data_IF_114452879478
#
_entry.id   IF_114452879478
#
_cell.length_a   1.000
_cell.length_b   1.000
_cell.length_c   1.000
_cell.angle_alpha   90.00
_cell.angle_beta   90.00
_cell.angle_gamma   90.00
#
_symmetry.space_group_name_H-M   'P 1'
#
loop_
_entity.id
_entity.type
_entity.pdbx_description
1 polymer ?
#
# COMPACT_ATOMS: atom_id res chain seq x y z
N UNK A 1 -8.84 -32.26 36.03
CA UNK A 1 -8.63 -30.89 34.94
C UNK A 1 -7.71 -30.86 34.24
N UNK A 2 -7.57 -29.87 33.15
CA UNK A 2 -6.78 -30.23 32.22
C UNK A 2 -4.65 -29.72 32.88
N UNK A 3 -4.20 -30.53 32.35
CA UNK A 3 -2.94 -30.30 32.83
C UNK A 3 -1.85 -29.58 32.15
N UNK A 4 -1.20 -29.11 31.67
CA UNK A 4 0.51 -28.42 30.91
C UNK A 4 0.73 -29.65 30.14
N UNK A 5 1.06 -30.71 30.68
CA UNK A 5 1.41 -31.51 29.79
C UNK A 5 0.57 -32.40 28.90
N UNK A 6 -0.95 -32.53 29.38
CA UNK A 6 -1.51 -32.91 28.48
C UNK A 6 -1.50 -32.24 26.88
N UNK A 7 -1.55 -30.55 27.40
CA UNK A 7 -1.63 -29.41 26.50
C UNK A 7 -0.88 -29.58 25.39
N UNK A 8 0.21 -29.89 25.94
CA UNK A 8 1.99 -29.53 25.23
C UNK A 8 2.28 -31.05 24.11
N UNK A 9 1.64 -32.11 24.74
CA UNK A 9 1.61 -33.43 24.12
C UNK A 9 0.93 -33.03 22.91
N UNK A 10 -0.55 -32.65 22.99
CA UNK A 10 -1.30 -32.45 21.71
C UNK A 10 -0.76 -31.43 20.52
N UNK A 11 -0.07 -30.03 21.03
CA UNK A 11 0.44 -29.33 20.31
C UNK A 11 2.22 -30.14 19.72
N UNK A 12 2.87 -31.18 20.49
CA UNK A 12 3.40 -32.02 19.73
C UNK A 12 3.16 -32.97 18.89
N UNK A 13 2.26 -33.53 19.12
CA UNK A 13 1.31 -34.32 17.90
C UNK A 13 0.75 -33.34 16.59
N UNK A 14 0.91 -32.03 16.80
CA UNK A 14 1.04 -30.91 15.36
C UNK A 14 -0.44 -30.83 15.71
N UNK A 15 -1.27 -30.54 16.38
CA UNK A 15 -2.60 -29.92 17.07
C UNK A 15 -2.56 -28.14 17.23
N UNK A 16 -3.19 -27.57 16.87
CA UNK A 16 -3.37 -26.15 17.42
C UNK A 16 -4.01 -26.58 18.06
N UNK A 17 -4.02 -24.84 19.20
CA UNK A 17 -4.81 -24.81 20.48
C UNK A 17 -6.20 -24.66 20.17
N UNK A 18 -6.99 -24.82 19.38
CA UNK A 18 -8.41 -24.64 19.05
C UNK A 18 -8.81 -26.66 19.27
N UNK A 19 -7.97 -27.39 18.56
CA UNK A 19 -8.39 -28.81 18.74
C UNK A 19 -8.30 -29.32 19.77
N UNK A 20 -6.77 -29.03 20.19
CA UNK A 20 -6.17 -29.04 21.92
C UNK A 20 -7.20 -29.17 22.80
N UNK A 21 -7.78 -27.01 22.83
CA UNK A 21 -8.93 -27.06 23.54
C UNK A 21 -10.15 -28.18 23.63
N UNK A 22 -10.29 -27.99 22.36
CA UNK A 22 -11.97 -28.92 22.08
C UNK A 22 -11.73 -30.67 22.50
N UNK A 23 -10.47 -31.00 22.53
CA UNK A 23 -10.31 -32.47 22.83
C UNK A 23 -9.91 -32.71 24.22
N UNK A 24 -9.63 -31.78 24.74
CA UNK A 24 -9.36 -31.34 27.06
C UNK A 24 -10.68 -31.01 27.17
N UNK A 25 -11.74 -30.08 26.73
CA UNK A 25 -12.63 -29.68 26.73
C UNK A 25 -12.80 -28.46 27.79
N UNK A 26 -11.58 -27.93 27.16
CA UNK A 26 -11.29 -26.47 27.37
C UNK A 26 -11.47 -25.28 26.94
N UNK A 27 -11.11 -23.85 26.50
CA UNK A 27 -11.49 -22.89 25.77
C UNK A 27 -10.03 -22.73 25.09
N UNK A 28 -9.98 -22.50 24.06
CA UNK A 28 -8.54 -22.31 22.97
C UNK A 28 -7.52 -21.95 23.95
N UNK A 29 -7.53 -20.07 24.51
CA UNK A 29 -7.25 -19.66 25.20
C UNK A 29 -6.93 -19.89 26.66
N UNK A 30 -7.89 -21.17 27.15
CA UNK A 30 -7.24 -21.65 28.06
C UNK A 30 -6.67 -22.31 27.90
N UNK A 31 -6.16 -23.56 27.32
CA UNK A 31 -5.01 -24.41 26.34
C UNK A 31 -3.92 -23.30 26.20
N UNK A 32 -4.09 -22.49 25.98
CA UNK A 32 -2.70 -21.42 25.64
C UNK A 32 -2.43 -21.10 27.33
N UNK A 33 -3.49 -20.57 27.94
CA UNK A 33 -2.82 -20.03 29.20
C UNK A 33 -2.35 -21.27 30.36
N UNK A 34 -2.56 -22.27 29.81
CA UNK A 34 -2.27 -23.89 30.42
C UNK A 34 -0.58 -24.00 29.97
N UNK A 35 -0.60 -24.12 28.72
CA UNK A 35 0.67 -24.46 27.89
C UNK A 35 1.83 -23.02 28.20
N UNK A 36 1.73 -22.16 28.20
CA UNK A 36 2.63 -21.11 28.10
C UNK A 36 2.97 -20.22 29.23
N UNK A 37 1.61 -20.25 30.37
CA UNK A 37 1.46 -19.34 31.40
C UNK A 37 1.18 -17.95 30.79
N UNK A 38 0.69 -17.81 30.04
CA UNK A 38 0.21 -16.45 29.51
C UNK A 38 -1.12 -16.25 29.50
N UNK A 39 -1.70 -15.16 29.03
CA UNK A 39 -2.96 -14.64 28.68
C UNK A 39 -2.78 -15.18 27.07
N UNK A 40 -3.79 -15.46 26.48
CA UNK A 40 -3.94 -15.23 24.94
C UNK A 40 -4.65 -14.16 23.75
N UNK A 41 -4.64 -12.95 25.15
CA UNK A 41 -5.38 -11.54 24.76
C UNK A 41 -4.80 -10.57 23.90
N UNK A 42 -3.07 -11.31 23.79
CA UNK A 42 -2.25 -10.18 23.28
C UNK A 42 -1.58 -8.48 24.14
N UNK A 43 -2.63 -8.94 25.27
CA UNK A 43 -2.18 -7.87 26.56
C UNK A 43 -1.34 -7.17 26.86
N UNK A 44 0.18 -7.71 26.22
CA UNK A 44 1.47 -7.39 26.82
C UNK A 44 2.71 -7.39 25.96
N UNK A 45 3.53 -6.64 26.08
CA UNK A 45 4.69 -6.61 25.29
C UNK A 45 5.56 -8.05 25.67
N UNK A 46 5.64 -9.00 24.94
CA UNK A 46 6.42 -9.94 24.92
C UNK A 46 8.20 -9.86 25.24
N UNK A 47 8.69 -10.15 25.79
CA UNK A 47 10.04 -10.29 26.27
C UNK A 47 10.57 -11.51 25.34
N UNK A 48 12.01 -11.34 24.33
CA UNK A 48 12.62 -12.26 23.50
C UNK A 48 12.85 -13.75 24.00
N UNK A 49 12.98 -13.82 25.26
CA UNK A 49 13.01 -15.29 25.71
C UNK A 49 11.25 -15.76 26.00
N UNK A 50 10.31 -14.56 25.97
CA UNK A 50 8.56 -15.14 26.31
C UNK A 50 8.36 -15.45 24.56
N UNK A 51 8.66 -15.07 23.56
CA UNK A 51 8.00 -15.55 22.33
C UNK A 51 8.56 -16.79 21.79
N UNK A 52 9.73 -17.16 22.07
CA UNK A 52 10.43 -18.61 22.41
C UNK A 52 10.04 -19.50 22.88
N UNK A 53 8.90 -19.80 23.94
CA UNK A 53 8.36 -20.66 24.91
C UNK A 53 7.86 -21.64 24.21
N UNK A 54 8.20 -23.25 24.31
CA UNK A 54 8.10 -24.12 24.29
C UNK A 54 6.05 -23.96 23.99
N UNK A 55 5.37 -24.02 23.02
CA UNK A 55 3.96 -23.94 22.59
C UNK A 55 4.00 -22.52 22.09
N UNK A 56 4.67 -21.61 22.01
CA UNK A 56 4.21 -20.34 21.58
C UNK A 56 3.60 -20.30 19.77
N UNK A 57 2.97 -19.91 19.30
CA UNK A 57 2.74 -19.86 17.68
C UNK A 57 3.51 -18.62 17.40
N UNK A 58 3.99 -18.64 16.05
CA UNK A 58 4.25 -18.05 15.03
C UNK A 58 3.97 -16.62 14.69
N UNK A 59 2.45 -16.26 15.21
CA UNK A 59 0.95 -15.65 14.96
C UNK A 59 0.71 -14.95 15.92
N UNK A 60 0.01 -14.17 15.83
CA UNK A 60 -1.07 -13.54 16.57
C UNK A 60 -1.87 -14.15 17.29
N UNK A 61 -1.72 -14.28 18.66
CA UNK A 61 -2.73 -15.36 19.65
C UNK A 61 -4.54 -14.69 20.50
N UNK A 62 -4.33 -13.65 19.51
CA UNK A 62 -5.63 -12.72 19.68
C UNK A 62 -7.06 -13.73 19.14
N UNK A 63 -6.93 -14.36 18.48
CA UNK A 63 -8.20 -15.57 17.70
C UNK A 63 -8.51 -16.68 19.00
N UNK A 64 -7.86 -16.68 20.10
CA UNK A 64 -8.10 -17.34 21.32
C UNK A 64 -8.37 -17.18 22.34
N UNK A 65 -8.39 -15.46 22.55
CA UNK A 65 -9.09 -14.83 23.78
C UNK A 65 -10.69 -15.26 23.04
N UNK A 66 -11.45 -15.09 24.71
CA UNK A 66 -12.58 -15.09 24.68
C UNK A 66 -13.16 -13.83 25.35
N UNK A 67 -14.29 -13.30 24.93
CA UNK A 67 -14.90 -13.00 23.75
C UNK A 67 -13.67 -13.31 22.67
N UNK A 68 -13.97 -13.37 21.26
CA UNK A 68 -13.19 -13.11 19.91
C UNK A 68 -13.03 -11.78 20.01
N UNK A 69 -11.85 -11.29 19.54
CA UNK A 69 -11.39 -10.00 19.42
C UNK A 69 -12.24 -9.68 18.19
N UNK A 70 -12.45 -8.27 17.76
CA UNK A 70 -13.25 -7.86 16.77
C UNK A 70 -12.38 -7.01 16.45
N UNK A 71 -12.12 -6.34 15.04
CA UNK A 71 -11.27 -5.09 14.64
C UNK A 71 -12.63 -4.15 14.95
N UNK A 72 -12.28 -2.91 15.55
CA UNK A 72 -13.40 -2.06 16.08
C UNK A 72 -13.31 -0.85 14.53
N UNK A 73 -12.29 -0.78 13.88
CA UNK A 73 -11.99 -0.45 12.39
C UNK A 73 -13.45 -1.15 11.59
N UNK A 74 -13.93 -2.17 11.33
CA UNK A 74 -14.53 -2.32 10.75
C UNK A 74 -15.79 -2.57 11.20
N UNK A 75 -16.30 -1.75 12.36
CA UNK A 75 -17.79 -1.59 12.68
C UNK A 75 -17.62 -0.12 11.74
N UNK A 76 -19.16 -0.06 11.12
CA UNK A 76 -19.87 0.85 10.77
C UNK A 76 -19.83 2.46 11.39
N UNK A 77 -20.48 1.78 12.90
CA UNK A 77 -20.88 3.03 13.77
C UNK A 77 -19.40 4.07 14.25
N UNK A 78 -18.57 3.13 14.25
CA UNK A 78 -16.73 3.32 14.34
C UNK A 78 -16.43 4.47 12.92
N UNK A 79 -16.80 3.78 11.91
CA UNK A 79 -16.64 4.35 10.74
C UNK A 79 -17.22 5.72 10.01
N UNK A 80 -18.64 5.67 11.03
CA UNK A 80 -19.03 7.02 10.53
C UNK A 80 -18.58 8.38 11.58
N UNK A 81 -18.24 7.55 12.87
CA UNK A 81 -18.08 8.39 13.82
C UNK A 81 -17.03 8.98 13.24
N UNK A 82 -15.75 8.04 12.83
CA UNK A 82 -14.18 8.54 12.57
C UNK A 82 -14.31 9.90 11.18
N UNK A 83 -15.62 9.74 10.82
CA UNK A 83 -15.82 10.65 9.51
C UNK A 83 -16.19 12.02 9.75
N UNK A 84 -17.34 11.84 10.80
CA UNK A 84 -17.84 12.98 11.26
C UNK A 84 -16.90 13.70 11.90
N UNK A 85 -15.96 13.38 13.06
CA UNK A 85 -14.60 13.76 13.55
C UNK A 85 -14.08 14.48 12.38
N UNK A 86 -13.53 13.68 11.50
CA UNK A 86 -12.64 14.20 10.42
C UNK A 86 -12.92 15.55 10.09
N UNK A 87 -14.44 15.50 9.41
CA UNK A 87 -15.19 16.52 9.03
C UNK A 87 -14.68 17.74 10.21
N UNK A 88 -15.30 17.73 11.77
CA UNK A 88 -15.55 18.25 12.52
C UNK A 88 -13.98 18.96 12.97
N UNK A 89 -13.15 18.20 12.35
CA UNK A 89 -11.43 18.89 13.09
C UNK A 89 -10.87 19.73 12.34
N UNK A 90 -10.77 20.69 12.62
CA UNK A 90 -10.51 22.85 12.06
C UNK A 90 -9.16 21.93 11.47
N UNK A 91 -8.22 22.05 12.35
CA UNK A 91 -6.78 21.14 12.04
C UNK A 91 -6.57 20.38 10.79
N UNK A 92 -6.94 19.34 10.83
CA UNK A 92 -7.02 18.63 9.45
C UNK A 92 -7.24 19.44 8.66
N UNK A 93 -8.76 19.54 8.79
CA UNK A 93 -9.23 20.82 7.53
C UNK A 93 -8.65 21.68 7.26
N UNK A 94 -7.74 22.38 7.77
CA UNK A 94 -6.73 23.73 6.92
C UNK A 94 -5.56 23.06 6.37
N UNK A 95 -4.91 21.87 7.23
CA UNK A 95 -4.24 20.99 6.99
C UNK A 95 -4.07 20.34 4.97
N UNK A 96 -5.85 20.25 5.17
CA UNK A 96 -5.87 19.68 3.80
C UNK A 96 -6.20 20.90 2.34
N UNK A 97 -6.66 22.20 3.41
CA UNK A 97 -6.80 23.17 2.50
C UNK A 97 -5.02 23.93 2.14
N UNK A 98 -4.37 23.71 3.28
CA UNK A 98 -2.53 23.89 2.70
C UNK A 98 -2.01 23.11 2.05
N UNK A 99 -2.48 21.92 1.70
CA UNK A 99 -1.33 20.75 0.92
C UNK A 99 -1.48 21.59 -0.44
N UNK A 100 0.30 21.12 -0.62
CA UNK A 100 0.34 21.45 -1.91
C UNK A 100 -0.31 20.36 -2.89
N UNK A 101 -0.05 20.49 -4.36
CA UNK A 101 -1.26 20.01 -5.26
C UNK A 101 0.54 18.33 -5.47
N UNK A 102 1.38 18.88 -4.83
CA UNK A 102 2.67 17.77 -5.19
C UNK A 102 2.77 17.17 -3.72
N UNK A 103 2.68 15.43 -3.43
CA UNK A 103 3.40 14.96 -2.44
C UNK A 103 4.63 15.59 -2.06
N UNK A 104 4.59 15.51 -1.00
CA UNK A 104 5.93 16.39 -0.17
C UNK A 104 7.11 15.46 0.02
N UNK A 105 8.77 16.41 -0.16
CA UNK A 105 9.74 15.26 -0.55
C UNK A 105 10.42 15.47 -1.66
N UNK A 106 11.40 14.67 -2.01
CA UNK A 106 12.32 14.58 -3.09
C UNK A 106 12.04 13.19 -4.32
N UNK A 107 11.66 13.09 -5.35
CA UNK A 107 11.57 12.34 -6.32
C UNK A 107 12.04 10.41 -5.59
N UNK A 108 13.21 10.64 -5.58
CA UNK A 108 14.04 9.64 -5.45
C UNK A 108 15.40 10.27 -4.16
N UNK A 109 15.14 10.09 -3.34
CA UNK A 109 16.29 10.57 -2.64
C UNK A 109 17.26 10.05 -2.86
N UNK A 110 18.59 10.95 -2.44
CA UNK A 110 20.26 10.42 -2.98
C UNK A 110 20.79 8.78 -2.03
N UNK A 111 19.65 8.83 -0.92
CA UNK A 111 20.43 7.80 -0.51
C UNK A 111 19.31 6.78 -0.18
N UNK A 112 18.42 6.61 -1.14
CA UNK A 112 17.47 5.93 -1.87
C UNK A 112 18.32 4.92 -3.32
N UNK A 113 18.79 3.55 -3.33
CA UNK A 113 19.50 3.24 -4.43
C UNK A 113 18.99 1.99 -4.79
N UNK A 114 18.56 1.12 -4.22
CA UNK A 114 17.64 -0.18 -4.49
C UNK A 114 16.86 0.03 -5.67
N UNK A 115 16.57 -0.25 -6.82
CA UNK A 115 16.11 -0.42 -7.41
C UNK A 115 14.31 -0.34 -7.04
N UNK A 116 14.16 -1.31 -6.44
CA UNK A 116 12.64 -1.86 -5.71
C UNK A 116 12.45 -0.83 -4.69
N UNK A 117 13.22 -0.22 -4.22
CA UNK A 117 12.82 0.92 -3.32
C UNK A 117 12.88 2.31 -3.85
N UNK A 118 13.45 2.23 -5.09
CA UNK A 118 13.13 3.40 -5.77
C UNK A 118 11.94 3.33 -6.22
N UNK A 119 11.37 2.45 -6.79
CA UNK A 119 9.36 2.37 -7.46
C UNK A 119 9.01 2.17 -6.29
N UNK A 120 9.32 1.86 -5.25
CA UNK A 120 8.32 2.04 -4.03
C UNK A 120 7.59 3.16 -3.07
N UNK A 121 8.87 4.29 -3.54
CA UNK A 121 9.04 5.50 -2.92
C UNK A 121 8.06 6.12 -4.13
N UNK A 122 8.27 5.89 -5.39
CA UNK A 122 7.02 6.38 -6.87
C UNK A 122 6.01 6.05 -6.84
N UNK A 123 5.63 4.62 -6.10
CA UNK A 123 4.33 4.15 -5.69
C UNK A 123 3.64 4.78 -4.89
N UNK A 124 4.61 5.19 -3.60
CA UNK A 124 3.52 6.24 -2.49
C UNK A 124 3.41 7.55 -2.85
N UNK A 125 4.56 8.12 -3.72
CA UNK A 125 3.79 9.31 -4.50
C UNK A 125 2.31 8.85 -5.21
N UNK A 126 2.33 8.21 -6.68
CA UNK A 126 1.56 7.99 -7.45
C UNK A 126 0.56 7.41 -6.15
N UNK A 127 -0.11 7.00 -5.35
CA UNK A 127 -0.91 6.81 -4.31
C UNK A 127 -1.20 8.20 -3.67
N UNK A 128 -0.55 8.80 -3.30
CA UNK A 128 -1.41 10.11 -2.77
C UNK A 128 -1.49 11.05 -3.49
N UNK A 129 -1.31 10.85 -4.50
CA UNK A 129 -2.01 11.72 -5.57
C UNK A 129 -3.53 11.57 -6.38
N UNK A 130 -3.56 9.59 -6.24
CA UNK A 130 -4.58 9.54 -6.54
C UNK A 130 -5.62 9.37 -5.43
N UNK A 131 -5.48 9.13 -4.58
CA UNK A 131 -6.12 9.90 -2.96
C UNK A 131 -6.46 11.40 -2.98
N UNK A 132 -5.30 12.09 -3.22
CA UNK A 132 -5.73 13.41 -3.07
C UNK A 132 -6.92 14.02 -4.09
N UNK A 133 -6.62 13.07 -5.78
CA UNK A 133 -7.64 13.45 -6.10
C UNK A 133 -9.13 12.77 -6.14
N UNK A 134 -9.27 11.71 -5.60
CA UNK A 134 -10.30 11.21 -5.16
C UNK A 134 -10.68 11.85 -3.81
N UNK A 135 -10.30 12.45 -3.04
CA UNK A 135 -10.72 13.42 -1.97
C UNK A 135 -11.38 14.87 -2.32
N UNK A 136 -10.91 15.22 -3.42
CA UNK A 136 -12.09 16.48 -3.63
C UNK A 136 -13.13 16.32 -4.46
N UNK A 137 -13.93 16.97 -3.88
CA UNK A 137 -15.17 17.20 -4.69
C UNK A 137 -15.65 16.84 -6.41
N UNK A 138 -16.37 15.90 -6.52
CA UNK A 138 -16.27 15.93 -7.83
C UNK A 138 -17.15 16.74 -8.70
N UNK A 139 -17.95 16.82 -9.95
CA UNK A 139 -19.43 17.62 -10.48
C UNK A 139 -20.22 16.90 -9.43
N UNK A 140 -20.68 15.95 -9.54
CA UNK A 140 -21.91 15.68 -8.98
C UNK A 140 -21.79 15.86 -7.45
N UNK A 141 -20.63 16.32 -6.97
CA UNK A 141 -20.44 16.62 -5.36
C UNK A 141 -20.55 17.54 -5.08
N UNK A 142 -21.20 19.10 -6.01
CA UNK A 142 -21.62 20.48 -5.59
C UNK A 142 -20.02 20.91 -5.81
N UNK A 143 -18.57 20.43 -6.88
CA UNK A 143 -17.54 21.31 -6.41
C UNK A 143 -17.18 22.65 -6.64
N UNK A 144 -16.60 23.61 -5.90
CA UNK A 144 -16.73 25.09 -6.12
C UNK A 144 -15.53 25.16 -7.42
N UNK A 145 -15.70 26.16 -8.74
CA UNK A 145 -14.55 26.01 -9.49
C UNK A 145 -13.24 25.90 -8.81
N UNK A 146 -12.76 26.62 -7.24
CA UNK A 146 -11.44 26.49 -7.30
C UNK A 146 -11.29 25.00 -6.66
N UNK A 147 -12.12 23.80 -6.23
CA UNK A 147 -11.97 22.53 -6.14
C UNK A 147 -11.64 22.12 -7.80
N UNK A 148 -12.45 22.32 -8.60
CA UNK A 148 -12.33 21.85 -9.98
C UNK A 148 -11.08 22.09 -10.79
N UNK A 149 -10.64 23.32 -10.53
CA UNK A 149 -9.00 23.65 -10.90
C UNK A 149 -7.88 22.78 -9.76
N UNK A 150 -8.27 22.51 -8.81
CA UNK A 150 -7.24 22.08 -8.14
C UNK A 150 -7.32 20.37 -7.96
N UNK A 151 -8.37 19.86 -8.73
CA UNK A 151 -8.65 18.52 -9.37
C UNK A 151 -7.97 18.15 -10.40
N UNK A 152 -8.14 19.63 -11.69
CA UNK A 152 -7.12 18.92 -12.66
C UNK A 152 -5.87 19.42 -12.74
N UNK A 153 -5.00 20.25 -11.36
CA UNK A 153 -4.17 20.33 -11.20
C UNK A 153 -3.42 19.16 -10.86
N UNK A 154 -3.85 18.02 -9.96
CA UNK A 154 -3.63 17.41 -9.07
C UNK A 154 -3.25 15.85 -10.57
N UNK A 155 -4.81 16.19 -11.30
CA UNK A 155 -4.93 15.02 -12.26
C UNK A 155 -3.36 14.72 -13.15
N UNK A 156 -3.08 16.60 -13.43
CA UNK A 156 -2.26 17.06 -14.05
C UNK A 156 -0.43 16.65 -13.82
N UNK A 157 -0.19 16.63 -12.58
CA UNK A 157 0.92 16.16 -11.98
C UNK A 157 0.73 14.54 -11.79
N UNK A 158 -0.17 13.98 -11.68
CA UNK A 158 0.30 12.25 -11.79
C UNK A 158 -0.11 12.24 -12.67
N UNK A 159 -0.43 12.60 -13.95
CA UNK A 159 -0.46 12.18 -15.48
C UNK A 159 1.09 12.48 -16.08
N UNK A 160 2.08 13.74 -14.98
CA UNK A 160 3.41 13.69 -15.37
C UNK A 160 3.89 12.81 -14.57
N UNK A 161 4.00 12.38 -13.56
CA UNK A 161 4.83 11.01 -12.72
C UNK A 161 4.24 10.03 -13.35
N UNK A 162 3.27 9.54 -13.87
CA UNK A 162 3.17 8.32 -14.61
C UNK A 162 3.82 8.11 -16.13
N UNK A 163 3.97 9.42 -16.67
CA UNK A 163 4.55 9.93 -17.94
C UNK A 163 6.00 9.46 -17.84
N UNK A 164 6.87 9.22 -16.71
CA UNK A 164 8.17 9.01 -16.26
C UNK A 164 8.23 8.03 -15.64
N UNK A 165 7.39 7.17 -14.79
CA UNK A 165 7.21 6.48 -13.76
C UNK A 165 7.11 4.92 -14.85
N UNK A 166 6.52 5.09 -16.30
CA UNK A 166 6.09 3.77 -16.87
C UNK A 166 7.59 3.19 -17.63
N UNK A 167 7.78 4.52 -18.66
CA UNK A 167 9.20 4.57 -19.09
C UNK A 167 10.53 3.39 -18.41
N UNK A 168 10.75 4.15 -17.15
CA UNK A 168 11.69 3.80 -16.20
C UNK A 168 11.44 2.39 -15.94
N UNK A 169 10.53 1.52 -15.61
CA UNK A 169 10.29 0.72 -15.84
C UNK A 169 10.51 -0.81 -16.81
N UNK A 170 10.05 -0.13 -17.80
CA UNK A 170 10.04 -0.64 -19.45
C UNK A 170 11.90 -0.46 -19.24
N UNK A 171 12.42 0.52 -19.08
CA UNK A 171 13.89 0.13 -19.37
C UNK A 171 14.38 -0.11 -18.38
N UNK A 172 14.46 -0.09 -17.11
CA UNK A 172 15.17 -0.85 -16.15
C UNK A 172 14.81 -2.31 -15.44
N UNK A 173 13.09 -2.09 -14.96
CA UNK A 173 12.56 -3.07 -14.15
C UNK A 173 12.15 -4.21 -14.93
N UNK A 174 11.47 -3.97 -16.19
CA UNK A 174 10.66 -4.95 -16.93
C UNK A 174 11.70 -6.04 -17.46
N UNK A 175 12.75 -5.82 -18.23
CA UNK A 175 13.86 -6.45 -19.10
C UNK A 175 14.50 -7.37 -17.74
N UNK A 176 15.01 -7.08 -16.48
CA UNK A 176 15.21 -7.48 -15.30
C UNK A 176 14.14 -8.88 -15.17
N UNK A 177 13.56 -8.54 -14.65
CA UNK A 177 12.16 -9.42 -14.15
C UNK A 177 11.89 -10.51 -15.29
N UNK A 178 12.31 -10.05 -16.69
CA UNK A 178 11.99 -11.90 -17.39
C UNK A 178 13.22 -12.23 -17.65
N UNK A 179 14.39 -11.92 -17.12
CA UNK A 179 15.69 -12.38 -17.30
C UNK A 179 15.57 -13.48 -16.19
N UNK A 180 14.91 -13.03 -14.76
CA UNK A 180 15.37 -13.21 -13.00
C UNK A 180 14.42 -13.99 -12.69
N UNK A 181 13.01 -14.06 -13.46
CA UNK A 181 12.30 -14.63 -12.69
C UNK A 181 11.83 -16.11 -13.27
N UNK A 182 11.26 -16.97 -13.21
CA UNK A 182 10.75 -18.50 -14.20
C UNK A 182 9.43 -17.77 -15.10
N UNK A 183 8.61 -17.21 -14.24
CA UNK A 183 7.15 -16.51 -15.18
C UNK A 183 7.48 -14.90 -15.05
N UNK A 184 8.99 -14.92 -15.33
CA UNK A 184 8.97 -13.35 -15.67
C UNK A 184 8.76 -12.72 -17.01
N UNK A 185 8.80 -13.29 -17.96
CA UNK A 185 8.41 -12.76 -19.01
C UNK A 185 6.55 -12.51 -19.26
N UNK A 186 6.04 -13.24 -18.61
CA UNK A 186 4.25 -13.17 -18.52
C UNK A 186 4.10 -12.03 -17.93
N UNK A 187 4.78 -12.24 -16.42
CA UNK A 187 4.97 -10.88 -15.69
C UNK A 187 5.35 -9.69 -16.31
N UNK A 188 6.44 -9.28 -17.14
CA UNK A 188 6.45 -8.24 -17.74
C UNK A 188 5.44 -7.72 -18.88
N UNK A 189 4.90 -8.74 -19.36
CA UNK A 189 4.04 -8.79 -20.73
C UNK A 189 2.62 -8.11 -20.20
N UNK A 190 2.35 -8.63 -19.05
CA UNK A 190 1.11 -8.08 -18.23
C UNK A 190 1.35 -6.61 -17.76
N UNK A 191 2.68 -6.52 -17.23
CA UNK A 191 2.77 -4.96 -16.63
C UNK A 191 2.56 -3.98 -17.84
N UNK A 192 3.28 -4.06 -19.14
CA UNK A 192 3.06 -3.37 -20.38
C UNK A 192 1.75 -3.44 -20.95
N UNK A 193 0.85 -4.53 -20.82
CA UNK A 193 -0.39 -4.21 -21.05
C UNK A 193 -1.44 -3.41 -19.82
N UNK A 194 -0.99 -3.56 -18.50
CA UNK A 194 -1.86 -2.59 -17.37
C UNK A 194 -1.42 -1.12 -18.25
N UNK A 195 -0.07 -0.66 -18.23
CA UNK A 195 0.69 0.52 -18.98
C UNK A 195 0.16 1.28 -19.66
N UNK A 196 -0.28 0.76 -20.90
CA UNK A 196 -0.30 0.68 -21.76
C UNK A 196 -2.20 0.83 -21.66
N UNK A 197 -3.11 -0.14 -20.79
CA UNK A 197 -4.50 0.54 -20.74
C UNK A 197 -4.52 1.61 -19.90
N UNK A 198 -3.78 2.01 -18.85
CA UNK A 198 -3.89 2.90 -17.78
C UNK A 198 -3.26 4.29 -18.91
N UNK A 199 -2.17 4.00 -19.95
CA UNK A 199 -1.80 5.73 -20.93
C UNK A 199 -3.55 5.69 -21.47
N UNK A 200 -3.92 5.24 -21.49
CA UNK A 200 -5.28 4.85 -22.70
C UNK A 200 -6.27 6.45 -22.09
N UNK A 201 -6.52 5.65 -20.66
CA UNK A 201 -7.79 6.60 -19.42
C UNK A 201 -7.06 7.88 -19.13
N UNK A 202 -5.59 7.68 -19.33
CA UNK A 202 -5.19 9.08 -18.41
C UNK A 202 -5.32 10.15 -20.12
N UNK A 203 -5.15 9.28 -21.11
CA UNK A 203 -4.60 10.58 -22.21
C UNK A 203 -6.20 10.97 -22.53
N UNK A 204 -7.28 10.51 -22.62
CA UNK A 204 -8.51 10.53 -22.51
C UNK A 204 -9.27 11.85 -21.24
N UNK A 205 -8.59 11.41 -19.89
CA UNK A 205 -9.06 12.56 -19.04
C UNK A 205 -8.39 13.24 -18.85
N UNK A 206 -7.04 13.77 -19.52
CA UNK A 206 -6.47 14.73 -19.79
C UNK A 206 -7.15 15.93 -20.79
N UNK A 207 -8.02 15.17 -21.97
CA UNK A 207 -8.45 15.63 -22.90
C UNK A 207 -10.18 16.45 -21.98
N UNK A 208 -10.46 15.72 -20.90
CA UNK A 208 -12.03 15.81 -20.11
C UNK A 208 -11.86 17.38 -19.27
N UNK A 209 -12.86 18.42 -20.01
CA UNK A 209 -13.22 19.29 -18.77
C UNK A 209 -13.16 18.62 -17.73
N UNK A 210 -12.50 19.82 -16.21
CA UNK A 210 -13.03 19.67 -14.84
C UNK A 210 -14.42 19.03 -14.38
N UNK A 211 -15.11 19.78 -14.96
CA UNK A 211 -17.09 20.04 -14.76
C UNK A 211 -17.52 19.26 -15.24
N UNK A 212 -17.24 18.19 -16.06
CA UNK A 212 -17.50 17.12 -16.74
C UNK A 212 -18.00 15.86 -16.02
N UNK A 213 -18.97 15.00 -15.69
CA UNK A 213 -19.35 14.12 -14.96
C UNK A 213 -18.25 12.51 -15.72
N UNK A 214 -17.92 12.95 -17.02
CA UNK A 214 -17.05 11.67 -17.98
C UNK A 214 -15.50 11.68 -16.80
N UNK A 215 -15.14 13.36 -16.36
CA UNK A 215 -13.76 13.69 -15.38
C UNK A 215 -13.75 13.12 -14.90
N UNK A 216 -14.90 12.71 -13.56
CA UNK A 216 -15.04 11.94 -12.19
C UNK A 216 -14.94 10.43 -12.71
N UNK A 217 -15.24 9.91 -13.63
CA UNK A 217 -15.58 8.28 -13.62
C UNK A 217 -14.18 8.15 -14.70
N UNK A 218 -13.68 9.03 -15.43
CA UNK A 218 -11.66 8.19 -15.97
C UNK A 218 -11.10 8.35 -14.70
N UNK A 219 -11.22 9.64 -13.57
CA UNK A 219 -10.35 9.69 -12.66
C UNK A 219 -10.50 8.73 -11.81
N UNK A 220 -11.40 8.17 -11.45
CA UNK A 220 -11.62 6.73 -10.47
C UNK A 220 -11.07 5.93 -10.97
N UNK A 221 -11.17 5.81 -12.33
CA UNK A 221 -10.61 4.30 -13.83
C UNK A 221 -8.99 4.46 -13.46
N UNK A 222 -8.50 5.60 -13.95
CA UNK A 222 -7.23 5.53 -13.45
C UNK A 222 -6.63 5.28 -12.42
N UNK A 223 -7.42 5.99 -11.33
CA UNK A 223 -7.10 5.52 -9.74
C UNK A 223 -6.79 4.25 -9.41
N UNK A 224 -8.14 3.63 -10.44
CA UNK A 224 -8.07 2.03 -10.46
C UNK A 224 -6.94 0.96 -10.68
N UNK A 225 -6.88 1.93 -11.65
CA UNK A 225 -5.83 1.36 -12.63
C UNK A 225 -4.00 1.36 -12.04
N UNK A 226 -4.05 2.18 -12.19
CA UNK A 226 -2.82 2.72 -10.79
C UNK A 226 -2.66 1.84 -9.57
N UNK A 227 -3.65 1.77 -8.78
CA UNK A 227 -3.84 0.59 -7.32
C UNK A 227 -3.17 -0.62 -8.10
N UNK A 228 -4.08 -0.78 -8.96
CA UNK A 228 -3.84 -2.44 -9.43
C UNK A 228 -2.29 -2.86 -10.00
N UNK A 229 -2.07 -1.40 -10.57
CA UNK A 229 -0.23 -1.58 -10.80
C UNK A 229 0.25 -2.01 -10.21
N UNK A 230 0.57 -1.22 -9.06
CA UNK A 230 1.27 -0.84 -7.75
C UNK A 230 1.25 -2.61 -7.15
N UNK A 231 -0.31 -2.97 -6.62
CA UNK A 231 -0.24 -4.25 -6.15
C UNK A 231 0.57 -5.38 -7.26
N UNK A 232 0.21 -5.30 -8.16
CA UNK A 232 0.90 -6.30 -8.89
C UNK A 232 2.41 -6.04 -8.62
N UNK A 233 2.89 -4.91 -8.89
CA UNK A 233 4.20 -4.60 -9.12
C UNK A 233 4.87 -5.28 -8.07
N UNK A 234 4.60 -4.57 -6.38
CA UNK A 234 4.60 -4.81 -5.08
C UNK A 234 4.98 -6.45 -4.93
N UNK A 235 4.44 -7.41 -5.41
CA UNK A 235 3.95 -8.99 -5.22
C UNK A 235 5.66 -9.16 -6.67
N UNK A 236 5.79 -8.37 -7.57
CA UNK A 236 6.96 -9.04 -8.07
C UNK A 236 8.22 -8.21 -7.17
N UNK A 237 8.59 -6.86 -6.85
CA UNK A 237 9.40 -6.80 -5.87
C UNK A 237 9.97 -7.27 -5.29
N UNK A 238 8.97 -8.18 -4.36
CA UNK A 238 9.16 -9.39 -3.05
C UNK A 238 10.19 -9.98 -3.76
N UNK A 239 9.74 -10.70 -5.23
CA UNK A 239 10.40 -11.66 -5.94
C UNK A 239 11.70 -11.75 -6.06
N UNK A 240 11.75 -10.58 -6.77
CA UNK A 240 13.35 -9.68 -7.25
C UNK A 240 14.22 -9.73 -5.83
N UNK A 241 13.62 -9.13 -5.23
CA UNK A 241 14.95 -8.81 -3.43
C UNK A 241 15.45 -10.35 -3.22
N UNK A 242 14.50 -11.59 -3.40
CA UNK A 242 14.70 -13.25 -2.99
C UNK A 242 15.76 -13.11 -4.06
N UNK A 243 15.76 -12.81 -5.52
CA UNK A 243 16.45 -13.75 -6.60
C UNK A 243 17.37 -13.06 -7.45
N UNK A 244 17.26 -11.54 -7.31
CA UNK A 244 18.22 -10.42 -8.10
C UNK A 244 19.17 -9.98 -6.90
N UNK A 245 20.96 -9.67 -7.00
CA UNK A 245 21.62 -9.61 -5.95
C UNK A 245 21.48 -7.98 -5.97
N UNK A 246 21.82 -7.25 -4.80
CA UNK A 246 21.71 -6.18 -4.24
C UNK A 246 22.47 -4.79 -5.32
N UNK A 247 23.70 -5.74 -5.91
CA UNK A 247 24.25 -4.64 -6.00
C UNK A 247 23.71 -4.43 -7.52
N UNK A 248 23.39 -5.20 -8.40
CA UNK A 248 22.60 -5.39 -9.54
C UNK A 248 21.07 -4.40 -9.36
N UNK A 249 20.55 -4.54 -8.31
CA UNK A 249 19.42 -3.74 -7.85
C UNK A 249 19.59 -2.19 -7.76
N UNK A 250 20.86 -2.25 -6.81
CA UNK A 250 21.41 -0.63 -6.59
C UNK A 250 21.80 0.25 -8.01
N UNK A 251 22.35 -0.67 -8.84
CA UNK A 251 23.12 -0.08 -10.31
C UNK A 251 21.83 0.76 -10.77
N UNK A 252 20.76 -0.29 -10.90
CA UNK A 252 19.46 -0.55 -11.81
C UNK A 252 18.62 1.02 -11.12
N UNK A 253 18.70 1.35 -9.72
CA UNK A 253 17.83 2.04 -9.15
C UNK A 253 18.64 3.40 -9.52
N UNK A 254 20.25 3.48 -9.26
CA UNK A 254 20.74 4.61 -9.76
C UNK A 254 20.31 5.31 -11.02
N UNK A 255 20.20 4.41 -11.85
CA UNK A 255 19.80 4.73 -13.12
C UNK A 255 18.43 5.19 -13.53
N UNK A 256 17.74 4.31 -12.96
CA UNK A 256 16.17 5.27 -12.79
C UNK A 256 16.25 6.23 -12.56
N UNK A 257 17.16 7.06 -11.34
CA UNK A 257 17.20 8.34 -10.55
C UNK A 257 17.87 9.27 -11.31
N UNK A 258 19.09 8.68 -11.89
CA UNK A 258 19.24 9.99 -12.80
C UNK A 258 18.32 10.44 -13.98
N UNK A 259 18.19 9.18 -14.73
CA UNK A 259 17.13 9.64 -15.99
C UNK A 259 15.92 10.68 -15.21
N UNK A 260 15.51 10.41 -13.94
CA UNK A 260 14.10 11.29 -13.73
C UNK A 260 14.86 12.64 -13.25
N UNK A 261 16.13 12.91 -12.53
CA UNK A 261 16.37 14.34 -12.21
C UNK A 261 17.03 14.83 -13.98
N UNK A 262 17.70 14.32 -14.20
CA UNK A 262 18.10 14.66 -15.94
C UNK A 262 16.86 14.79 -16.92
N UNK A 263 15.42 14.74 -17.11
CA UNK A 263 14.49 14.21 -17.45
C UNK A 263 13.61 15.43 -17.56
N UNK A 264 12.71 16.02 -18.64
CA UNK A 264 12.10 17.03 -18.45
C UNK A 264 11.00 17.20 -17.44
N UNK A 265 10.91 18.25 -16.51
CA UNK A 265 10.38 18.01 -15.19
C UNK A 265 8.42 17.71 -15.87
N UNK A 266 8.00 17.51 -14.71
CA UNK A 266 6.63 17.41 -15.11
C UNK A 266 5.75 18.16 -15.17
N UNK A 267 4.60 18.26 -16.37
CA UNK A 267 3.54 19.48 -16.59
C UNK A 267 3.13 19.85 -15.49
N UNK A 268 3.34 20.82 -14.92
CA UNK A 268 3.03 21.60 -13.98
C UNK A 268 3.96 22.75 -12.63
N UNK A 269 5.13 21.94 -13.52
CA UNK A 269 6.54 22.27 -12.73
C UNK A 269 6.99 24.17 -12.68
N UNK A 270 6.54 24.74 -13.77
CA UNK A 270 6.72 26.43 -13.66
C UNK A 270 5.85 26.56 -12.46
N UNK A 271 6.34 26.73 -11.48
CA UNK A 271 5.86 28.03 -10.46
C UNK A 271 6.08 29.50 -11.46
N UNK A 272 5.07 30.26 -11.40
CA UNK A 272 4.41 31.39 -11.71
C UNK A 272 6.06 32.70 -11.07
N UNK A 273 6.63 33.15 -11.39
CA UNK A 273 7.55 34.03 -10.84
C UNK A 273 7.13 35.12 -10.31
N UNK A 274 7.37 35.47 -9.23
CA UNK A 274 6.68 36.54 -7.93
C UNK A 274 6.92 37.68 -9.08
#
# INVERSE_FOLDING_TARGET
>A
MTSRSQVRRLLADGLGYEEAGRRLGVPAGQAFLIATGLPADGGGALTTAEQHRPGMPGRSTQHLAGPPAVNPTSDDATRHWLRLRAVADGQMRRAARERGVRPEGERAPDDVRDLTDVFTHDHDRLTALVKQLQTLPGTGQGATEAQQRRRRAVADVLAGTLASHAPAERRCLWPLVREALDDGARSADRALEQDDEEARTRAELRRTPPDDEDFDALAERVGAQVRRHIAFADAVFARLRETVPEDVRERLGAEVVRAWRDGPPPPGTQEAPP
#
